data_IF_035255851511
#
_entry.id   IF_035255851511
#
_cell.length_a   1.000
_cell.length_b   1.000
_cell.length_c   1.000
_cell.angle_alpha   90.00
_cell.angle_beta   90.00
_cell.angle_gamma   90.00
#
_symmetry.space_group_name_H-M   'P 1'
#
loop_
_entity.id
_entity.type
_entity.pdbx_description
1 polymer ?
#
# COMPACT_ATOMS: atom_id res chain seq x y z
N UNK A 1 -25.97 -46.12 23.12
CA UNK A 1 -24.71 -45.32 23.37
C UNK A 1 -23.86 -44.85 22.25
N UNK A 2 -24.04 -45.63 21.37
CA UNK A 2 -23.23 -44.80 20.04
C UNK A 2 -23.53 -43.60 19.28
N UNK A 3 -24.75 -43.05 19.36
CA UNK A 3 -25.47 -42.29 19.43
C UNK A 3 -24.77 -41.09 20.27
N UNK A 4 -25.28 -41.34 21.91
CA UNK A 4 -24.70 -40.09 23.01
C UNK A 4 -23.57 -39.92 22.46
N UNK A 5 -22.30 -40.69 22.06
CA UNK A 5 -20.84 -40.69 22.32
C UNK A 5 -20.63 -39.35 21.01
N UNK A 6 -21.39 -39.72 20.11
CA UNK A 6 -21.52 -38.90 19.04
C UNK A 6 -21.76 -37.51 18.99
N UNK A 7 -22.83 -37.47 19.49
CA UNK A 7 -23.22 -35.77 20.28
C UNK A 7 -22.29 -35.70 21.42
N UNK A 8 -21.76 -36.25 22.23
CA UNK A 8 -20.63 -35.42 23.21
C UNK A 8 -19.70 -35.15 22.38
N UNK A 9 -19.00 -36.13 21.73
CA UNK A 9 -17.65 -35.74 20.51
C UNK A 9 -17.76 -34.40 19.66
N UNK A 10 -19.10 -34.49 19.25
CA UNK A 10 -19.95 -33.08 18.77
C UNK A 10 -19.47 -32.06 19.51
N UNK A 11 -20.48 -31.91 20.33
CA UNK A 11 -20.58 -30.70 21.67
C UNK A 11 -18.68 -30.69 22.25
N UNK A 12 -17.88 -31.66 22.28
CA UNK A 12 -16.40 -31.28 22.40
C UNK A 12 -15.67 -30.19 21.32
N UNK A 13 -16.10 -30.77 20.42
CA UNK A 13 -15.67 -30.15 18.95
C UNK A 13 -16.16 -28.25 19.02
N UNK A 14 -17.46 -28.33 18.89
CA UNK A 14 -17.79 -27.24 19.13
C UNK A 14 -17.37 -26.32 20.23
N UNK A 15 -17.48 -27.00 21.57
CA UNK A 15 -16.28 -26.15 22.46
C UNK A 15 -15.67 -25.83 22.67
N UNK A 16 -14.32 -26.66 21.72
CA UNK A 16 -13.29 -26.74 21.39
C UNK A 16 -12.65 -24.88 20.09
N UNK A 17 -13.75 -25.04 19.30
CA UNK A 17 -13.78 -24.01 18.85
C UNK A 17 -14.35 -22.27 19.24
N UNK A 18 -13.94 -21.62 20.50
CA UNK A 18 -13.91 -20.94 21.29
C UNK A 18 -12.96 -20.02 20.42
N UNK A 19 -12.63 -19.71 18.90
CA UNK A 19 -11.90 -18.45 19.21
C UNK A 19 -12.76 -17.22 19.50
N UNK A 20 -11.86 -16.95 20.19
CA UNK A 20 -12.17 -15.03 20.93
C UNK A 20 -12.65 -14.42 19.91
N UNK A 21 -13.74 -13.97 20.19
CA UNK A 21 -14.54 -12.64 19.16
C UNK A 21 -14.66 -11.60 20.05
N UNK A 22 -13.56 -11.73 21.57
CA UNK A 22 -13.72 -10.32 22.25
C UNK A 22 -13.29 -9.21 21.09
N UNK A 23 -13.88 -8.31 21.25
CA UNK A 23 -13.37 -7.02 20.35
C UNK A 23 -11.61 -6.52 21.04
N UNK A 24 -10.79 -5.87 20.46
CA UNK A 24 -9.77 -4.76 20.90
C UNK A 24 -10.37 -4.09 22.35
N UNK A 25 -9.25 -4.71 23.03
CA UNK A 25 -9.23 -4.04 24.19
C UNK A 25 -8.88 -2.56 24.09
N UNK A 26 -9.35 -1.85 24.33
CA UNK A 26 -9.44 0.12 23.66
C UNK A 26 -8.67 0.24 24.57
N UNK A 27 -8.27 0.01 26.32
CA UNK A 27 -7.59 0.67 27.34
C UNK A 27 -6.25 -0.30 27.14
N UNK A 28 -6.05 -1.38 26.36
CA UNK A 28 -4.56 -1.58 26.49
C UNK A 28 -4.03 -0.67 25.38
N UNK A 29 -2.82 -0.44 25.55
CA UNK A 29 -1.77 0.34 24.43
C UNK A 29 -0.97 -0.56 23.93
N UNK A 30 -1.65 -0.60 22.02
CA UNK A 30 -0.80 -1.32 21.32
C UNK A 30 0.57 -0.70 20.71
N UNK A 31 1.59 -1.23 20.46
CA UNK A 31 2.72 -1.04 20.39
C UNK A 31 2.60 -0.98 18.94
N UNK A 32 2.89 -0.35 17.49
CA UNK A 32 3.41 -0.34 16.36
C UNK A 32 4.71 0.29 15.83
N UNK A 33 5.59 -0.58 15.59
CA UNK A 33 6.94 0.01 14.91
C UNK A 33 7.14 0.35 13.77
N UNK A 34 7.36 0.99 13.72
CA UNK A 34 7.49 1.65 12.11
C UNK A 34 9.31 2.11 11.93
N UNK A 35 9.31 1.00 10.79
CA UNK A 35 10.77 1.30 9.74
C UNK A 35 10.68 2.30 8.61
N UNK A 36 11.49 3.18 8.90
CA UNK A 36 11.96 4.04 7.64
C UNK A 36 13.16 3.40 6.66
N UNK A 37 12.65 3.41 5.51
CA UNK A 37 14.25 2.84 4.56
C UNK A 37 14.11 4.42 3.00
N UNK A 38 15.27 5.22 4.00
CA UNK A 38 15.73 6.09 3.06
C UNK A 38 16.30 5.98 1.41
N UNK A 39 15.81 6.40 0.40
CA UNK A 39 17.48 6.74 -0.64
C UNK A 39 17.69 8.47 -0.72
N UNK A 40 18.86 8.76 0.10
CA UNK A 40 19.47 9.47 0.36
C UNK A 40 19.65 10.57 -1.04
N UNK A 41 19.20 10.53 -2.45
CA UNK A 41 19.28 10.63 -3.72
C UNK A 41 18.09 11.55 -3.78
N UNK A 42 16.58 11.49 -3.01
CA UNK A 42 15.34 11.44 -3.34
C UNK A 42 14.31 12.66 -2.83
N UNK A 43 13.64 13.37 -2.50
CA UNK A 43 13.25 13.72 -1.96
C UNK A 43 12.82 13.06 -0.22
N UNK A 44 13.10 13.72 0.93
CA UNK A 44 12.46 12.63 1.98
C UNK A 44 12.31 13.90 3.08
N UNK A 45 10.93 13.33 4.28
CA UNK A 45 10.64 14.52 4.94
C UNK A 45 12.22 14.73 5.95
N UNK A 46 12.78 16.10 6.31
CA UNK A 46 13.54 16.15 7.64
C UNK A 46 13.25 15.26 8.17
N UNK A 47 14.28 14.67 9.12
CA UNK A 47 14.46 13.85 10.36
C UNK A 47 13.33 14.54 11.51
N UNK A 48 14.02 15.78 11.33
CA UNK A 48 12.51 16.40 12.88
C UNK A 48 11.16 16.43 12.19
N UNK A 49 10.87 16.63 10.65
CA UNK A 49 9.67 16.80 10.33
C UNK A 49 9.17 14.70 10.45
N UNK A 50 9.55 14.55 10.14
CA UNK A 50 9.39 12.50 10.17
C UNK A 50 8.70 12.49 11.59
N UNK A 51 9.88 12.87 12.63
CA UNK A 51 9.64 12.20 13.87
C UNK A 51 8.28 13.08 14.20
N UNK A 52 8.22 14.55 14.16
CA UNK A 52 7.22 15.51 14.59
C UNK A 52 5.90 14.78 14.10
N UNK A 53 5.78 13.63 12.63
CA UNK A 53 4.42 13.30 12.49
C UNK A 53 3.80 12.04 13.52
N UNK A 54 5.13 11.67 14.22
CA UNK A 54 4.67 10.60 15.05
C UNK A 54 4.86 10.39 16.33
N UNK A 55 4.63 11.86 16.98
CA UNK A 55 4.61 12.24 18.17
C UNK A 55 3.07 11.73 18.75
N UNK A 56 3.56 12.58 20.38
CA UNK A 56 1.66 12.37 20.65
C UNK A 56 0.44 12.57 20.54
N UNK A 57 0.53 13.58 18.80
CA UNK A 57 -0.65 14.40 18.99
C UNK A 57 -1.03 13.53 17.59
N UNK A 58 0.05 12.28 17.14
CA UNK A 58 -1.06 10.77 15.60
C UNK A 58 -1.05 9.94 16.79
N UNK A 59 -0.89 9.80 18.31
CA UNK A 59 -1.48 8.62 19.25
C UNK A 59 -2.50 9.23 19.31
N UNK A 60 -2.79 10.34 19.54
CA UNK A 60 -4.08 11.16 20.26
C UNK A 60 -5.13 11.27 19.38
N UNK A 61 -4.78 11.72 17.66
CA UNK A 61 -5.52 11.53 16.66
C UNK A 61 -6.14 10.31 16.14
N UNK A 62 -5.43 9.14 16.57
CA UNK A 62 -5.62 7.87 16.08
C UNK A 62 -6.70 7.25 17.18
N UNK A 63 -6.52 7.48 18.57
CA UNK A 63 -7.69 7.40 19.50
C UNK A 63 -8.49 7.73 19.53
N UNK A 64 -8.76 8.97 18.66
CA UNK A 64 -9.93 9.84 18.51
C UNK A 64 -11.09 9.75 17.38
N UNK A 65 -9.92 9.32 16.46
CA UNK A 65 -10.79 8.47 14.98
C UNK A 65 -10.68 7.23 15.19
N UNK A 66 -10.32 5.95 15.69
CA UNK A 66 -10.35 4.73 15.84
C UNK A 66 -10.57 4.11 16.88
N UNK A 67 -10.12 4.77 18.03
CA UNK A 67 -10.96 4.57 19.56
C UNK A 67 -10.21 3.26 19.80
N UNK A 68 -8.47 3.21 19.75
CA UNK A 68 -7.66 2.15 20.08
C UNK A 68 -6.36 3.28 20.23
N UNK A 69 -6.24 2.83 21.76
CA UNK A 69 -4.49 3.38 21.85
C UNK A 69 -3.66 2.49 21.20
N UNK A 70 -2.78 3.39 20.30
CA UNK A 70 -1.67 3.12 19.86
C UNK A 70 -0.65 3.98 20.13
N UNK A 71 0.79 3.32 20.28
CA UNK A 71 1.95 4.12 20.54
C UNK A 71 2.48 3.85 19.21
N UNK A 72 3.28 4.77 18.67
CA UNK A 72 3.80 4.59 17.28
C UNK A 72 5.38 4.49 17.73
N UNK A 73 6.29 3.49 17.88
CA UNK A 73 7.59 3.42 17.93
C UNK A 73 8.25 3.03 16.54
N UNK A 74 8.94 4.18 16.43
CA UNK A 74 10.14 4.57 15.31
C UNK A 74 11.62 3.85 15.76
N UNK A 75 11.89 2.88 14.73
CA UNK A 75 13.01 2.07 14.66
C UNK A 75 13.92 3.44 13.72
N UNK A 76 15.18 2.83 14.17
CA UNK A 76 16.05 3.63 13.75
C UNK A 76 16.42 3.22 12.47
N UNK A 77 16.24 4.12 11.00
CA UNK A 77 16.34 3.93 9.95
C UNK A 77 17.31 3.10 9.09
N UNK A 78 16.74 2.79 7.87
CA UNK A 78 18.27 1.71 7.29
C UNK A 78 18.38 2.68 5.78
N UNK A 79 19.11 2.88 5.50
CA UNK A 79 19.92 3.74 4.04
C UNK A 79 19.30 2.41 3.42
N UNK A 80 18.99 3.24 2.26
CA UNK A 80 18.40 1.45 0.80
C UNK A 80 19.49 0.83 0.63
N UNK A 81 20.64 1.38 0.25
CA UNK A 81 21.55 0.33 -0.32
C UNK A 81 21.98 -0.37 1.10
N UNK A 82 22.07 -0.29 2.42
CA UNK A 82 22.14 -1.68 3.10
C UNK A 82 20.92 -2.43 2.70
N UNK A 83 20.00 -1.74 2.71
CA UNK A 83 18.50 -2.66 2.87
C UNK A 83 18.91 -3.78 1.80
N UNK A 84 19.00 -2.86 0.78
CA UNK A 84 19.55 -3.91 -0.60
C UNK A 84 20.29 -5.10 -0.49
N UNK A 85 21.47 -4.60 0.05
CA UNK A 85 22.19 -5.86 0.25
C UNK A 85 22.24 -6.57 1.44
N UNK A 86 21.29 -5.96 2.70
CA UNK A 86 20.89 -7.11 3.57
C UNK A 86 19.88 -8.21 3.16
N UNK A 87 18.84 -7.90 1.86
CA UNK A 87 17.63 -8.14 1.29
C UNK A 87 17.84 -8.95 0.20
N UNK A 88 19.70 -9.35 -0.48
CA UNK A 88 19.86 -9.61 -1.61
C UNK A 88 19.45 -10.99 -1.27
N UNK A 89 19.69 -11.77 -0.28
CA UNK A 89 19.49 -13.42 -0.64
C UNK A 89 18.25 -13.36 -1.11
N UNK A 90 17.09 -12.62 0.02
CA UNK A 90 15.53 -13.40 -0.24
C UNK A 90 14.98 -12.88 -1.73
N UNK A 91 15.70 -12.35 -2.29
CA UNK A 91 15.31 -11.75 -3.60
C UNK A 91 15.97 -13.04 -4.50
N UNK A 92 16.87 -13.38 -4.13
CA UNK A 92 17.79 -14.74 -5.03
C UNK A 92 16.91 -15.78 -5.15
N UNK A 93 16.35 -16.30 -3.66
CA UNK A 93 15.66 -16.98 -3.28
C UNK A 93 14.55 -17.28 -3.92
N UNK A 94 13.53 -16.26 -4.50
CA UNK A 94 12.57 -15.49 -4.82
C UNK A 94 12.74 -14.77 -5.76
N UNK A 95 14.00 -15.71 -6.74
CA UNK A 95 13.57 -15.00 -8.69
C UNK A 95 12.79 -15.58 -9.36
N UNK A 96 12.63 -16.83 -8.76
CA UNK A 96 11.47 -17.65 -10.01
C UNK A 96 10.06 -16.75 -9.45
N UNK A 97 9.80 -16.12 -9.05
CA UNK A 97 8.53 -15.36 -8.55
C UNK A 97 8.18 -14.01 -9.72
N UNK A 98 10.07 -13.39 -9.28
CA UNK A 98 9.73 -12.43 -10.46
C UNK A 98 9.94 -12.62 -11.89
N UNK A 99 10.73 -13.81 -12.17
CA UNK A 99 9.99 -14.86 -13.33
C UNK A 99 9.21 -14.68 -14.21
N UNK A 100 8.15 -15.55 -13.03
CA UNK A 100 6.99 -15.60 -13.27
C UNK A 100 5.64 -14.16 -13.19
N UNK A 101 5.99 -13.33 -12.53
CA UNK A 101 5.43 -11.85 -12.26
C UNK A 101 5.72 -11.16 -12.70
N UNK A 102 6.69 -10.58 -12.96
CA UNK A 102 7.36 -9.00 -13.20
C UNK A 102 7.20 -8.80 -14.61
N UNK A 103 6.60 -7.64 -14.88
CA UNK A 103 5.78 -6.98 -16.02
C UNK A 103 7.70 -5.80 -16.42
N UNK A 104 8.20 -5.99 -17.29
CA UNK A 104 9.58 -5.70 -18.14
C UNK A 104 8.81 -4.44 -18.80
N UNK A 105 8.44 -3.17 -17.99
CA UNK A 105 7.60 -2.24 -18.75
C UNK A 105 9.05 -1.77 -20.21
N UNK A 106 10.44 -1.79 -19.76
CA UNK A 106 10.85 -1.79 -20.99
C UNK A 106 11.12 -2.07 -22.58
N UNK A 107 10.42 -3.03 -21.97
CA UNK A 107 10.56 -4.08 -23.16
C UNK A 107 8.90 -4.45 -23.60
N UNK A 108 8.20 -4.48 -22.89
CA UNK A 108 6.26 -5.06 -22.96
C UNK A 108 6.18 -5.08 -24.61
N UNK A 109 5.77 -6.14 -25.08
CA UNK A 109 4.69 -5.46 -26.24
C UNK A 109 3.39 -5.31 -25.83
N UNK A 110 2.59 -4.34 -26.34
CA UNK A 110 1.31 -3.37 -25.96
C UNK A 110 0.29 -4.19 -26.05
N UNK A 111 0.14 -5.42 -27.15
CA UNK A 111 -0.60 -6.30 -26.96
C UNK A 111 -0.47 -7.38 -25.58
N UNK A 112 0.53 -7.47 -25.50
CA UNK A 112 0.64 -8.24 -24.09
C UNK A 112 -0.30 -7.87 -22.72
N UNK A 113 0.55 -5.80 -22.60
CA UNK A 113 0.63 -5.69 -21.51
C UNK A 113 -1.08 -5.20 -21.35
N UNK A 114 -1.95 -4.99 -22.57
CA UNK A 114 -3.16 -4.62 -22.74
C UNK A 114 -4.13 -5.86 -22.23
N UNK A 115 -3.67 -7.04 -22.72
CA UNK A 115 -4.46 -8.34 -22.06
C UNK A 115 -4.48 -8.48 -20.40
N UNK A 116 -3.16 -7.97 -19.84
CA UNK A 116 -2.92 -8.21 -18.31
C UNK A 116 -3.71 -6.86 -17.75
N UNK A 117 -3.95 -5.57 -18.46
CA UNK A 117 -4.63 -5.09 -18.16
C UNK A 117 -6.00 -5.36 -18.23
N UNK A 118 -6.49 -5.48 -19.15
CA UNK A 118 -7.72 -6.26 -19.46
C UNK A 118 -8.90 -7.30 -18.09
N UNK A 119 -7.08 -8.25 -17.79
CA UNK A 119 -7.91 -8.77 -16.47
C UNK A 119 -8.14 -8.31 -15.22
N UNK A 120 -6.89 -7.25 -14.90
CA UNK A 120 -7.44 -6.60 -13.79
C UNK A 120 -8.35 -5.39 -14.02
N UNK A 121 -8.89 -4.65 -15.17
CA UNK A 121 -10.00 -4.41 -15.63
C UNK A 121 -11.61 -5.37 -14.97
N UNK A 122 -11.32 -6.65 -15.67
CA UNK A 122 -12.64 -7.45 -15.62
C UNK A 122 -12.46 -7.93 -14.32
N UNK A 123 -12.08 -7.55 -12.96
CA UNK A 123 -11.98 -7.61 -11.49
C UNK A 123 -12.52 -7.06 -11.14
N UNK A 124 -13.35 -5.84 -11.79
CA UNK A 124 -13.78 -4.99 -11.57
C UNK A 124 -15.08 -4.37 -11.68
N UNK A 125 -16.25 -3.65 -10.71
CA UNK A 125 -17.34 -3.25 -11.41
C UNK A 125 -17.35 -2.32 -12.46
N UNK A 126 -18.42 -2.02 -13.18
CA UNK A 126 -18.84 -1.16 -14.03
C UNK A 126 -18.27 0.23 -13.63
N UNK A 127 -19.09 0.65 -12.03
CA UNK A 127 -19.06 1.93 -10.89
C UNK A 127 -17.69 2.45 -11.21
N UNK A 128 -16.87 0.92 -10.62
CA UNK A 128 -15.59 1.58 -10.09
C UNK A 128 -14.50 1.45 -11.34
N UNK A 129 -15.20 0.91 -11.99
CA UNK A 129 -13.98 1.71 -13.76
C UNK A 129 -14.15 2.94 -14.07
N UNK A 130 -16.05 3.22 -14.07
CA UNK A 130 -16.00 5.09 -14.36
C UNK A 130 -15.76 5.76 -13.49
N UNK A 131 -15.14 5.25 -12.23
CA UNK A 131 -14.64 6.21 -11.11
C UNK A 131 -13.25 6.53 -11.26
N UNK A 132 -12.57 5.39 -11.63
CA UNK A 132 -11.19 5.32 -11.67
C UNK A 132 -10.65 5.60 -13.20
N UNK A 133 -11.23 5.59 -13.85
CA UNK A 133 -10.91 5.62 -15.39
C UNK A 133 -11.77 7.19 -16.53
N UNK A 134 -12.45 7.23 -15.64
CA UNK A 134 -14.08 8.33 -16.31
C UNK A 134 -14.64 7.63 -17.38
N UNK A 135 -14.61 6.63 -18.01
CA UNK A 135 -14.75 5.61 -19.13
C UNK A 135 -16.30 5.40 -18.50
N UNK A 136 -17.72 5.62 -19.41
CA UNK A 136 -18.49 5.65 -20.01
C UNK A 136 -18.91 3.92 -19.59
N UNK A 137 -20.35 3.54 -18.73
CA UNK A 137 -20.84 2.12 -18.36
C UNK A 137 -20.31 1.32 -19.62
N UNK A 138 -21.03 1.96 -21.15
CA UNK A 138 -21.05 1.36 -22.23
C UNK A 138 -20.01 0.68 -22.78
N UNK A 139 -18.92 1.23 -22.66
CA UNK A 139 -17.28 1.20 -23.25
C UNK A 139 -17.02 -0.22 -22.80
N UNK A 140 -16.46 -0.71 -24.18
CA UNK A 140 -16.17 -2.11 -23.71
C UNK A 140 -14.75 -2.08 -23.18
N UNK A 141 -14.29 -3.24 -22.13
CA UNK A 141 -13.02 -2.63 -21.16
C UNK A 141 -11.82 -3.48 -22.20
N UNK A 142 -11.90 -4.15 -23.47
CA UNK A 142 -10.73 -4.32 -24.42
C UNK A 142 -10.16 -2.93 -24.69
N UNK A 143 -11.24 -1.78 -25.26
CA UNK A 143 -10.99 -0.74 -25.77
C UNK A 143 -10.61 0.41 -24.71
N UNK A 144 -10.75 0.08 -23.06
CA UNK A 144 -10.45 0.78 -22.26
C UNK A 144 -8.88 0.46 -22.00
N UNK A 145 -8.97 -1.22 -22.01
CA UNK A 145 -7.41 -1.50 -21.78
C UNK A 145 -6.26 -0.86 -22.31
N UNK A 146 -7.16 -1.26 -23.94
CA UNK A 146 -5.68 -0.92 -24.81
C UNK A 146 -5.37 1.04 -25.23
N UNK A 147 -6.70 1.38 -24.53
CA UNK A 147 -6.38 3.42 -24.42
C UNK A 147 -5.77 3.42 -23.28
N UNK A 148 -5.73 2.60 -22.41
CA UNK A 148 -4.70 3.00 -21.16
C UNK A 148 -2.89 2.25 -20.57
N UNK A 149 -2.81 0.94 -21.64
CA UNK A 149 -1.33 0.81 -21.69
C UNK A 149 -0.42 1.35 -22.34
N UNK A 150 -0.68 2.11 -23.02
CA UNK A 150 0.44 3.48 -24.02
C UNK A 150 0.67 4.08 -22.48
N UNK A 151 -0.10 5.11 -21.76
CA UNK A 151 -0.13 5.91 -20.87
C UNK A 151 0.24 5.26 -19.64
N UNK A 152 -0.29 4.39 -19.36
CA UNK A 152 0.57 3.35 -18.59
C UNK A 152 2.07 3.09 -18.36
N UNK A 153 2.69 2.34 -19.50
CA UNK A 153 4.18 2.54 -19.80
C UNK A 153 4.46 3.80 -19.61
N UNK A 154 4.24 5.00 -20.32
CA UNK A 154 4.75 6.25 -20.48
C UNK A 154 5.04 6.68 -19.04
N UNK A 155 3.74 6.97 -18.24
CA UNK A 155 3.62 7.08 -16.88
C UNK A 155 5.11 6.75 -16.16
N UNK A 156 5.22 5.52 -15.87
CA UNK A 156 6.23 5.09 -15.38
C UNK A 156 7.84 4.79 -15.97
N UNK A 157 7.97 5.25 -17.04
CA UNK A 157 9.49 5.66 -17.89
C UNK A 157 9.62 7.02 -17.47
N UNK A 158 8.73 8.08 -17.61
CA UNK A 158 8.96 9.25 -17.27
C UNK A 158 9.22 9.43 -15.96
N UNK A 159 9.04 9.06 -14.51
CA UNK A 159 9.38 8.86 -13.48
C UNK A 159 10.69 8.35 -13.17
N UNK A 160 10.93 7.16 -13.93
CA UNK A 160 12.48 6.63 -13.71
C UNK A 160 13.54 7.15 -14.13
N UNK A 161 12.91 7.70 -15.34
CA UNK A 161 13.59 9.15 -16.23
C UNK A 161 14.24 10.42 -15.36
N UNK A 162 13.63 10.18 -14.60
CA UNK A 162 13.36 11.86 -14.33
C UNK A 162 14.99 11.59 -13.30
N UNK A 163 15.63 12.82 -13.39
CA UNK A 163 17.01 12.89 -12.79
C UNK A 163 16.90 13.25 -11.29
N UNK A 164 18.34 12.79 -10.27
CA UNK A 164 17.98 13.37 -9.41
C UNK A 164 19.32 13.95 -8.50
N UNK A 165 19.06 13.99 -6.81
CA UNK A 165 20.35 14.25 -6.62
C UNK A 165 21.85 13.06 -7.14
N UNK A 166 22.61 13.74 -7.38
CA UNK A 166 24.01 12.78 -7.76
C UNK A 166 23.31 11.40 -8.97
N UNK A 167 22.48 11.32 -9.61
CA UNK A 167 21.86 10.32 -10.64
C UNK A 167 21.52 10.89 -11.67
N UNK A 168 21.72 10.57 -12.85
CA UNK A 168 20.91 10.69 -14.34
C UNK A 168 19.82 10.55 -14.34
N UNK A 169 19.01 9.63 -13.22
CA UNK A 169 17.51 9.08 -13.17
C UNK A 169 17.27 8.93 -12.41
N UNK A 170 16.26 8.61 -12.03
CA UNK A 170 15.52 8.12 -10.52
C UNK A 170 15.96 6.56 -10.18
N UNK A 171 15.72 6.40 -11.31
CA UNK A 171 15.96 4.40 -11.13
C UNK A 171 17.18 4.13 -11.20
N UNK A 172 17.85 3.80 -10.57
CA UNK A 172 19.07 3.08 -10.38
C UNK A 172 18.92 1.49 -10.86
N UNK A 173 19.31 1.38 -12.00
CA UNK A 173 19.60 0.01 -12.54
C UNK A 173 20.34 -1.18 -11.95
N UNK A 174 21.09 -1.07 -11.01
CA UNK A 174 21.82 -2.10 -10.48
C UNK A 174 20.92 -2.27 -9.25
N UNK A 175 20.43 -1.82 -8.75
CA UNK A 175 18.89 -2.08 -7.89
C UNK A 175 17.27 -1.85 -7.93
N UNK A 176 17.15 -1.70 -9.34
CA UNK A 176 15.76 -1.45 -10.32
C UNK A 176 14.72 -1.88 -9.04
N UNK A 177 15.10 -3.22 -8.34
CA UNK A 177 13.76 -4.23 -7.93
C UNK A 177 13.30 -3.32 -6.90
N UNK A 178 13.98 -2.49 -6.22
CA UNK A 178 13.75 -2.17 -4.87
C UNK A 178 12.06 -1.13 -5.47
N UNK A 179 12.57 -0.45 -6.36
CA UNK A 179 11.55 0.59 -6.67
C UNK A 179 10.24 -0.22 -7.50
N UNK A 180 9.98 -1.49 -7.26
CA UNK A 180 8.62 -2.44 -7.41
C UNK A 180 7.91 -2.27 -5.92
N UNK A 181 6.80 -2.66 -7.10
CA UNK A 181 5.32 -3.22 -5.69
C UNK A 181 5.81 -5.15 -5.52
N UNK A 182 6.38 -5.69 -6.96
CA UNK A 182 6.34 -6.58 -6.48
C UNK A 182 7.26 -7.47 -5.49
N UNK A 183 8.74 -6.48 -5.42
CA UNK A 183 9.97 -6.98 -4.22
C UNK A 183 9.22 -6.24 -3.21
N UNK A 184 8.67 -5.21 -2.58
CA UNK A 184 8.09 -5.47 -1.59
C UNK A 184 6.90 -6.27 -0.84
N UNK A 185 6.14 -6.50 -2.14
CA UNK A 185 5.40 -7.87 -1.28
C UNK A 185 6.10 -9.24 -1.42
N UNK A 186 7.28 -9.53 -1.81
CA UNK A 186 7.95 -10.06 -0.95
C UNK A 186 8.75 -10.24 -0.26
N UNK A 187 9.43 -8.89 0.08
CA UNK A 187 10.05 -8.84 1.43
C UNK A 187 9.64 -8.64 2.51
N UNK A 188 8.61 -7.35 2.28
CA UNK A 188 7.13 -7.90 3.68
C UNK A 188 6.93 -9.17 4.66
N UNK A 189 6.78 -9.88 4.00
CA UNK A 189 6.78 -11.06 4.16
C UNK A 189 7.66 -11.69 5.44
N UNK A 190 9.13 -11.28 5.47
CA UNK A 190 10.58 -11.52 5.89
C UNK A 190 10.42 -10.72 7.09
N UNK A 191 9.81 -9.49 7.00
CA UNK A 191 9.47 -8.89 8.24
C UNK A 191 8.79 -9.69 9.90
N UNK A 192 10.02 -9.15 10.97
CA UNK A 192 9.05 -9.46 12.37
C UNK A 192 8.35 -8.35 13.20
N UNK A 193 9.24 -7.31 13.29
CA UNK A 193 9.39 -6.08 14.27
C UNK A 193 8.79 -5.08 13.66
N UNK A 194 8.37 -4.73 12.67
CA UNK A 194 8.02 -3.56 11.90
C UNK A 194 6.83 -3.61 11.54
N UNK A 195 5.98 -3.12 11.44
CA UNK A 195 4.19 -3.14 11.16
C UNK A 195 3.98 -2.30 10.15
N UNK A 196 4.52 -1.28 9.83
CA UNK A 196 4.60 -0.39 8.93
C UNK A 196 6.10 0.09 8.85
N UNK A 197 6.23 0.10 6.91
CA UNK A 197 7.64 0.14 6.58
C UNK A 197 7.39 1.74 5.69
N UNK A 198 7.89 2.71 5.85
CA UNK A 198 7.78 3.60 5.18
C UNK A 198 9.51 3.93 3.92
N UNK A 199 8.83 4.26 2.98
CA UNK A 199 10.13 4.49 1.83
C UNK A 199 9.44 5.80 1.60
N UNK A 200 10.55 6.11 1.28
CA UNK A 200 10.67 7.72 -0.12
C UNK A 200 10.86 7.81 -1.01
N UNK A 201 10.92 6.31 -1.64
CA UNK A 201 10.69 6.16 -3.47
C UNK A 201 9.27 5.47 -4.30
N UNK A 202 9.40 5.73 -5.08
CA UNK A 202 8.24 5.64 -5.61
C UNK A 202 7.61 3.75 -5.94
N UNK A 203 7.02 3.37 -5.87
CA UNK A 203 6.56 1.66 -5.69
C UNK A 203 5.77 1.83 -7.66
N UNK A 204 6.52 0.83 -8.30
CA UNK A 204 5.68 0.77 -9.29
C UNK A 204 5.00 -0.50 -9.39
N UNK A 205 3.58 -0.81 -10.03
CA UNK A 205 3.31 -2.00 -9.85
C UNK A 205 3.44 -2.50 -11.36
N UNK A 206 4.48 -2.66 -10.84
CA UNK A 206 5.35 -3.88 -12.55
C UNK A 206 5.14 -5.27 -12.15
N UNK A 207 3.83 -5.58 -12.01
CA UNK A 207 3.15 -7.36 -11.72
C UNK A 207 2.29 -7.70 -12.38
N UNK A 208 2.01 -9.25 -12.72
CA UNK A 208 0.87 -9.56 -13.05
C UNK A 208 0.04 -9.22 -11.89
N UNK A 209 -1.22 -9.28 -12.13
CA UNK A 209 -2.29 -9.05 -11.57
C UNK A 209 -2.32 -7.78 -10.47
N UNK A 210 -1.46 -6.88 -11.38
CA UNK A 210 -2.02 -5.37 -10.72
C UNK A 210 -3.35 -4.79 -10.39
N UNK A 211 -3.57 -4.11 -9.31
CA UNK A 211 -4.89 -3.39 -9.49
C UNK A 211 -5.43 -3.06 -10.38
N UNK A 212 -6.83 -2.38 -10.92
CA UNK A 212 -6.91 -1.78 -11.36
C UNK A 212 -7.19 0.16 -10.72
N UNK A 213 -6.73 0.37 -9.14
CA UNK A 213 -6.60 1.47 -8.97
C UNK A 213 -4.67 1.83 -9.20
N UNK A 214 -3.74 0.82 -9.40
CA UNK A 214 -2.79 1.16 -9.11
C UNK A 214 -2.48 1.28 -10.82
N UNK A 215 -2.95 0.85 -11.84
CA UNK A 215 -3.37 1.28 -13.43
C UNK A 215 -3.91 2.74 -13.01
N UNK A 216 -4.93 2.97 -12.48
CA UNK A 216 -5.31 4.19 -12.65
C UNK A 216 -4.60 5.31 -12.37
N UNK A 217 -3.45 4.94 -11.24
CA UNK A 217 -2.55 5.48 -10.58
C UNK A 217 -1.27 5.60 -11.69
N UNK A 218 -1.55 5.41 -12.59
CA UNK A 218 -0.13 5.44 -13.56
C UNK A 218 0.91 4.59 -13.65
N UNK A 219 0.40 3.15 -12.74
CA UNK A 219 1.25 2.24 -12.37
C UNK A 219 1.72 2.48 -11.56
N UNK A 220 1.51 3.30 -10.04
CA UNK A 220 2.31 3.44 -9.46
C UNK A 220 1.21 2.82 -8.13
N UNK A 221 1.87 2.62 -6.80
CA UNK A 221 1.66 2.34 -5.95
C UNK A 221 1.65 2.39 -4.34
N UNK A 222 0.86 3.57 -3.77
CA UNK A 222 1.44 4.31 -2.73
C UNK A 222 1.18 3.45 -1.35
N UNK A 223 0.57 2.73 -1.36
CA UNK A 223 0.40 1.39 -0.48
C UNK A 223 0.66 0.17 -0.19
N UNK A 224 0.95 -0.39 0.07
CA UNK A 224 0.97 -2.36 0.01
C UNK A 224 0.47 -2.36 1.66
N UNK A 225 -0.40 -3.41 1.43
CA UNK A 225 -1.05 -3.79 3.04
C UNK A 225 -0.95 -5.49 2.65
N UNK A 226 -0.43 -6.32 3.60
CA UNK A 226 -0.02 -7.57 3.23
C UNK A 226 -0.23 -8.56 4.36
N UNK A 227 -0.55 -9.92 4.21
CA UNK A 227 -0.58 -10.53 5.64
C UNK A 227 0.92 -11.29 5.98
N UNK A 228 0.84 -10.92 7.19
CA UNK A 228 2.37 -11.31 7.51
C UNK A 228 2.12 -11.50 9.39
N UNK A 229 1.95 -13.32 9.58
CA UNK A 229 1.70 -13.39 10.90
C UNK A 229 2.73 -13.46 11.88
N UNK A 230 3.87 -12.84 11.49
CA UNK A 230 5.27 -12.82 12.73
C UNK A 230 5.01 -11.44 13.30
N UNK A 231 4.12 -10.39 12.68
CA UNK A 231 3.49 -9.00 13.14
C UNK A 231 2.73 -9.24 14.41
N UNK A 232 2.62 -8.94 15.26
CA UNK A 232 1.64 -8.29 16.23
C UNK A 232 1.59 -7.18 16.40
N UNK A 233 0.59 -6.46 16.87
CA UNK A 233 -1.09 -6.99 16.93
C UNK A 233 -1.46 -7.39 15.39
N UNK A 234 -1.20 -6.61 14.78
CA UNK A 234 -1.75 -6.43 13.86
C UNK A 234 -2.39 -7.87 12.60
N UNK A 235 -0.93 -8.45 12.29
CA UNK A 235 -1.05 -9.87 11.73
C UNK A 235 -0.55 -9.59 10.38
N UNK A 236 -0.28 -8.51 10.17
CA UNK A 236 0.26 -7.53 8.59
C UNK A 236 1.17 -6.70 8.89
N UNK A 237 1.33 -6.12 7.40
CA UNK A 237 2.87 -5.25 7.29
C UNK A 237 1.88 -4.11 6.28
N UNK A 238 2.34 -3.09 6.63
CA UNK A 238 2.43 -1.92 5.52
C UNK A 238 3.63 -1.94 4.81
N UNK A 239 3.43 -1.33 3.67
CA UNK A 239 4.98 -0.43 2.81
C UNK A 239 4.04 0.94 2.11
N UNK A 240 4.47 1.73 2.82
CA UNK A 240 3.68 3.25 2.24
C UNK A 240 5.07 3.72 1.99
N UNK A 241 5.10 4.30 0.46
CA UNK A 241 5.21 5.58 0.02
C UNK A 241 4.95 6.64 0.23
N UNK A 242 6.15 7.88 0.65
CA UNK A 242 5.95 9.09 0.83
C UNK A 242 6.54 9.95 -0.63
N UNK A 243 6.73 9.49 -1.67
CA UNK A 243 7.09 9.95 -3.06
C UNK A 243 6.18 10.92 -3.47
N UNK A 244 4.84 10.14 -3.50
CA UNK A 244 3.99 10.90 -4.26
C UNK A 244 3.34 12.26 -3.22
N UNK A 245 3.61 12.25 -2.32
CA UNK A 245 3.40 13.21 -1.04
C UNK A 245 4.31 14.73 -1.50
N UNK A 246 5.84 14.02 -1.58
CA UNK A 246 7.02 14.84 -1.59
C UNK A 246 7.30 15.30 -2.58
N UNK A 247 6.03 14.79 -3.94
CA UNK A 247 6.13 15.67 -4.98
C UNK A 247 4.94 16.92 -5.24
N UNK A 248 4.45 16.79 -3.95
CA UNK A 248 2.93 17.73 -4.05
C UNK A 248 3.69 19.50 -3.88
N UNK A 249 2.58 20.36 -4.68
CA UNK A 249 2.79 21.59 -4.20
C UNK A 249 2.41 22.06 -2.94
N UNK A 250 2.13 21.05 -1.60
CA UNK A 250 1.77 22.10 -0.84
C UNK A 250 2.81 22.17 0.11
N UNK A 251 2.44 22.64 1.10
CA UNK A 251 3.37 23.12 2.04
C UNK A 251 3.83 22.10 3.29
N UNK A 252 4.79 22.58 4.04
CA UNK A 252 5.48 20.66 4.67
C UNK A 252 4.07 20.35 5.80
N UNK A 253 3.51 21.37 6.12
CA UNK A 253 3.05 20.84 7.89
C UNK A 253 1.45 20.67 6.81
N UNK A 254 0.95 20.83 5.77
CA UNK A 254 -0.41 20.23 4.95
C UNK A 254 0.22 18.89 5.00
N UNK A 255 1.38 18.85 3.82
CA UNK A 255 1.53 17.13 3.82
C UNK A 255 2.11 16.35 4.94
N UNK A 256 2.41 16.88 6.17
CA UNK A 256 2.63 16.34 7.30
C UNK A 256 1.31 15.61 7.94
N UNK A 257 0.31 16.59 7.91
CA UNK A 257 -1.12 16.50 8.23
C UNK A 257 -1.35 15.06 7.07
N UNK A 258 -1.21 15.19 6.22
CA UNK A 258 -2.12 14.13 4.93
C UNK A 258 -1.33 12.52 5.51
N UNK A 259 0.26 12.73 5.42
CA UNK A 259 0.63 11.79 5.71
C UNK A 259 0.66 11.19 6.99
N UNK A 260 0.47 12.01 8.45
CA UNK A 260 -0.95 11.29 9.68
C UNK A 260 -1.61 10.55 9.21
N UNK A 261 -2.56 11.18 8.46
CA UNK A 261 -3.97 10.93 8.40
C UNK A 261 -4.04 9.55 7.54
N UNK A 262 -3.09 9.47 6.80
CA UNK A 262 -2.84 8.08 5.97
C UNK A 262 -2.36 7.33 6.80
N UNK A 263 -1.24 7.46 7.86
CA UNK A 263 -0.32 6.45 8.91
C UNK A 263 -2.10 5.88 9.70
N UNK A 264 -2.83 6.89 10.19
CA UNK A 264 -3.97 6.23 10.35
C UNK A 264 -5.09 5.22 9.95
N UNK A 265 -5.26 5.88 9.12
CA UNK A 265 -5.87 5.11 7.54
C UNK A 265 -5.18 3.76 7.48
N UNK A 266 -3.88 3.74 7.44
CA UNK A 266 -3.65 2.26 7.07
C UNK A 266 -3.42 1.64 8.32
N UNK A 267 -3.68 1.86 9.65
CA UNK A 267 -3.58 1.20 11.24
C UNK A 267 -5.06 0.98 10.92
N UNK A 268 -6.22 1.57 10.39
CA UNK A 268 -7.48 1.21 10.53
C UNK A 268 -7.95 0.11 9.74
N UNK A 269 -6.97 -0.46 8.35
CA UNK A 269 -7.42 -1.44 7.34
C UNK A 269 -6.51 -2.51 8.48
N UNK A 270 -5.35 -2.30 9.07
CA UNK A 270 -4.11 -3.61 9.57
C UNK A 270 -4.65 -4.22 10.77
N UNK A 271 -5.30 -3.40 11.96
CA UNK A 271 -6.00 -3.64 13.00
C UNK A 271 -6.69 -4.94 12.96
N UNK A 272 -6.97 -6.09 13.70
CA UNK A 272 -7.73 -7.07 13.96
C UNK A 272 -8.81 -6.40 14.24
N UNK A 273 -10.46 -6.83 14.48
CA UNK A 273 -11.35 -6.75 15.07
C UNK A 273 -11.45 -7.03 16.25
N UNK A 274 -11.11 -7.94 16.44
CA UNK A 274 -11.28 -9.19 17.46
C UNK A 274 -9.80 -9.24 18.37
N UNK A 275 -9.94 -9.63 19.31
CA UNK A 275 -8.11 -10.21 20.31
C UNK A 275 -8.74 -12.30 19.84
N UNK A 276 -8.25 -12.24 18.93
CA UNK A 276 -8.27 -13.42 18.43
C UNK A 276 -7.15 -14.18 18.75
N UNK A 277 -7.10 -14.88 19.76
CA UNK A 277 -6.19 -16.10 20.16
C UNK A 277 -6.22 -17.09 18.90
N UNK A 278 -4.64 -16.81 18.43
CA UNK A 278 -3.75 -17.96 17.53
C UNK A 278 -4.78 -18.07 16.28
N UNK A 279 -6.12 -17.60 15.98
CA UNK A 279 -6.38 -18.57 14.61
C UNK A 279 -6.33 -17.00 13.35
N UNK A 280 -5.88 -18.17 12.35
CA UNK A 280 -5.48 -17.74 11.19
C UNK A 280 -6.36 -16.07 10.46
N UNK A 281 -7.59 -15.40 11.09
CA UNK A 281 -8.86 -14.70 10.52
C UNK A 281 -8.43 -13.25 11.10
N UNK A 282 -7.78 -12.71 10.74
CA UNK A 282 -7.68 -11.15 11.16
C UNK A 282 -9.04 -10.45 10.52
N UNK A 283 -10.45 -10.85 10.70
CA UNK A 283 -11.49 -9.28 10.17
C UNK A 283 -10.87 -8.58 10.74
N UNK A 284 -10.58 -7.80 9.81
CA UNK A 284 -9.72 -5.74 9.86
C UNK A 284 -11.50 -4.95 10.20
N UNK A 285 -10.97 -3.93 10.93
CA UNK A 285 -11.93 -3.34 11.57
C UNK A 285 -12.96 -2.69 10.96
N UNK A 286 -14.22 -2.63 11.88
CA UNK A 286 -15.58 -2.33 11.38
C UNK A 286 -15.63 -1.26 12.43
N UNK A 287 -15.18 0.15 12.17
CA UNK A 287 -14.93 1.37 13.32
C UNK A 287 -16.67 1.76 13.53
N UNK A 288 -16.94 2.03 14.52
CA UNK A 288 -18.84 2.05 14.98
C UNK A 288 -19.09 3.49 14.64
N UNK A 289 -20.06 3.80 14.04
CA UNK A 289 -20.27 5.18 13.54
C UNK A 289 -19.78 5.51 12.09
N UNK A 290 -18.69 5.14 11.56
CA UNK A 290 -18.09 5.55 10.79
C UNK A 290 -18.99 4.89 9.34
N UNK A 291 -19.17 5.60 8.52
CA UNK A 291 -19.69 5.72 7.44
C UNK A 291 -19.10 4.59 6.48
N UNK A 292 -18.62 3.42 6.32
CA UNK A 292 -17.80 2.80 5.35
C UNK A 292 -18.14 3.18 4.16
N UNK A 293 -19.11 3.00 3.59
CA UNK A 293 -19.44 3.37 2.40
C UNK A 293 -19.19 4.97 2.03
N UNK A 294 -19.59 5.92 2.52
CA UNK A 294 -18.93 7.40 2.34
C UNK A 294 -17.56 7.30 2.62
N UNK A 295 -16.71 6.42 3.40
CA UNK A 295 -15.36 7.14 3.94
C UNK A 295 -14.68 6.21 2.87
N UNK A 296 -14.93 4.49 2.19
CA UNK A 296 -14.71 3.80 1.11
C UNK A 296 -14.70 4.73 0.11
N UNK A 297 -15.97 5.00 0.26
CA UNK A 297 -16.55 5.56 -1.33
C UNK A 297 -16.29 7.36 -1.39
N UNK A 298 -15.62 7.90 -0.20
CA UNK A 298 -15.15 9.35 -0.14
C UNK A 298 -13.57 9.52 0.47
N UNK A 299 -13.14 8.16 -0.15
CA UNK A 299 -11.70 8.16 0.47
C UNK A 299 -10.89 8.03 -1.06
N UNK A 300 -12.25 7.12 -1.62
CA UNK A 300 -11.66 7.12 -3.33
C UNK A 300 -12.47 7.95 -4.00
N UNK A 301 -13.27 8.62 -3.33
CA UNK A 301 -13.73 10.23 -3.98
C UNK A 301 -13.81 10.80 -2.59
N UNK A 302 -12.64 11.00 -2.05
CA UNK A 302 -12.14 12.26 -1.65
C UNK A 302 -11.78 12.83 -2.76
N UNK A 303 -12.83 13.81 -3.37
CA UNK A 303 -12.16 15.07 -3.87
C UNK A 303 -11.56 15.93 -2.50
N UNK A 304 -10.34 15.54 -2.18
CA UNK A 304 -9.35 15.87 -2.33
C UNK A 304 -9.58 17.30 -3.33
N UNK A 305 -9.60 18.59 -2.59
CA UNK A 305 -10.39 19.70 -3.82
C UNK A 305 -9.20 20.14 -3.91
N UNK A 306 -8.80 20.68 -5.29
CA UNK A 306 -7.45 21.39 -5.69
C UNK A 306 -7.01 21.70 -4.63
N UNK A 307 -5.98 21.86 -4.39
CA UNK A 307 -4.66 20.86 -5.08
C UNK A 307 -4.80 19.24 -5.67
N UNK A 308 -5.53 18.32 -4.83
CA UNK A 308 -5.40 16.86 -4.58
C UNK A 308 -6.01 15.91 -5.54
N UNK A 309 -6.19 16.35 -6.30
CA UNK A 309 -6.20 15.29 -7.78
C UNK A 309 -5.21 14.20 -8.16
N UNK A 310 -5.49 13.58 -7.70
CA UNK A 310 -4.57 12.54 -8.27
C UNK A 310 -4.60 12.32 -9.64
N UNK A 311 -3.54 12.04 -10.37
CA UNK A 311 -2.60 11.81 -11.21
C UNK A 311 -3.79 12.53 -12.47
N UNK A 312 -4.16 13.42 -12.49
CA UNK A 312 -5.27 13.76 -13.85
C UNK A 312 -3.37 14.91 -14.37
N UNK A 313 -2.91 15.57 -13.83
CA UNK A 313 -2.00 16.34 -13.80
C UNK A 313 -0.75 16.04 -14.23
N UNK A 314 -0.47 14.53 -14.18
CA UNK A 314 0.42 13.91 -15.11
C UNK A 314 0.16 13.79 -16.62
N UNK A 315 -0.97 13.83 -16.87
CA UNK A 315 -1.59 14.13 -18.37
C UNK A 315 -1.66 15.59 -18.98
N UNK A 316 -1.88 16.36 -18.01
CA UNK A 316 -1.92 17.73 -18.31
C UNK A 316 -0.81 18.69 -18.26
N UNK A 317 0.66 18.42 -17.48
CA UNK A 317 1.47 18.83 -17.09
C UNK A 317 2.21 18.29 -18.22
N UNK A 318 2.27 17.29 -19.02
CA UNK A 318 2.54 16.79 -20.33
C UNK A 318 2.97 17.36 -21.42
N UNK A 319 1.39 18.18 -21.34
CA UNK A 319 0.93 19.28 -22.62
C UNK A 319 1.26 20.20 -22.57
N UNK A 320 1.96 20.88 -21.25
CA UNK A 320 2.24 22.33 -21.07
C UNK A 320 3.96 22.40 -21.04
N UNK A 321 4.73 21.20 -20.93
CA UNK A 321 6.32 21.58 -20.85
C UNK A 321 6.61 21.16 -22.02
N UNK A 322 6.50 21.91 -23.33
CA UNK A 322 7.08 21.71 -24.68
C UNK A 322 7.16 22.95 -25.10
N UNK A 323 8.69 23.37 -25.47
CA UNK A 323 8.09 24.81 -26.27
C UNK A 323 7.79 24.38 -27.58
#
# INVERSE_FOLDING_TARGET
MKYLFFIFLFLLLFLSCKNSTEPLNKEKTYTVNITYIEDAAINAFSPSDFLDIFDDDLSKLTYDILGYKIKYNLKNGMEYDDFYIANRRIINDNAHIFKRDFIDIKNIDNKKLQHYILYSLSNETRANIKKLFGYEYAVPLDIIAKNIAPSYVESILNVWNTPVKNRNQLLDGSKFMIYTALYWRIIAGEFKDSSIVVVNMPLTANYLSMSAKSIADGGFVDRLVLENNNIKPCKSIAVISTYTFLQSNADCETIKNMFAYYIIQTIGMMFPKYDVSDDKHSIMSEVNRFDYFNWYSNIVNFQLKTPYKTIKEYRDNIKNILP
#
